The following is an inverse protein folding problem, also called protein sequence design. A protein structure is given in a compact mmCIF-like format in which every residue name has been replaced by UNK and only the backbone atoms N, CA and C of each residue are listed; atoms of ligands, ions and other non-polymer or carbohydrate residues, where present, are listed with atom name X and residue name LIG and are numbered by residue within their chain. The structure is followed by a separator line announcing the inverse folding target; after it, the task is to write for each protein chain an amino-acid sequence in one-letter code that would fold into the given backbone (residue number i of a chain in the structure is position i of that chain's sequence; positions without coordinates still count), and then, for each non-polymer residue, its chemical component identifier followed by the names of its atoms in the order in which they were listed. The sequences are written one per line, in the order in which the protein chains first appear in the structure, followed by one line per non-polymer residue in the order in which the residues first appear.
data_IF_563668760085
#
_entry.id   IF_563668760085
#
_cell.length_a   1.000
_cell.length_b   1.000
_cell.length_c   1.000
_cell.angle_alpha   90.00
_cell.angle_beta   90.00
_cell.angle_gamma   90.00
#
_symmetry.space_group_name_H-M   'P 1'
#
loop_
_entity.id
_entity.type
_entity.pdbx_description
1 polymer ?
#
# COMPACT_ATOMS: atom_id res chain seq x y z
N UNK A 1 -32.22 -18.32 6.05
CA UNK A 1 -31.57 -17.45 7.15
C UNK A 1 -31.62 -16.49 6.22
N UNK A 2 -31.93 -15.26 7.11
CA UNK A 2 -32.24 -13.44 5.91
C UNK A 2 -30.64 -12.95 6.81
N UNK A 3 -30.20 -12.17 6.28
CA UNK A 3 -28.44 -11.92 6.46
C UNK A 3 -28.82 -11.00 7.55
N UNK A 4 -30.24 -9.83 7.39
CA UNK A 4 -30.69 -8.80 8.34
C UNK A 4 -30.64 -9.61 9.78
N UNK A 5 -31.12 -10.07 9.99
CA UNK A 5 -31.68 -10.96 11.38
C UNK A 5 -30.43 -11.58 12.05
N UNK A 6 -29.48 -12.08 10.82
CA UNK A 6 -28.06 -12.40 11.43
C UNK A 6 -27.25 -11.48 12.61
N UNK A 7 -27.50 -10.01 11.65
CA UNK A 7 -26.94 -8.95 11.73
C UNK A 7 -27.63 -8.56 12.97
N UNK A 8 -28.74 -8.54 13.40
CA UNK A 8 -29.54 -7.81 14.29
C UNK A 8 -29.04 -8.64 15.50
N UNK A 9 -29.29 -9.92 15.92
CA UNK A 9 -28.96 -11.04 16.65
C UNK A 9 -27.42 -10.96 17.03
N UNK A 10 -26.62 -10.69 15.99
CA UNK A 10 -25.50 -10.39 17.09
C UNK A 10 -25.33 -9.26 17.19
N UNK A 11 -25.69 -8.11 16.78
CA UNK A 11 -25.62 -6.45 17.66
C UNK A 11 -26.21 -6.49 18.85
N UNK A 12 -27.39 -7.26 19.04
CA UNK A 12 -28.04 -7.58 20.10
C UNK A 12 -27.32 -8.48 21.30
N UNK A 13 -26.69 -8.93 20.86
CA UNK A 13 -26.31 -9.84 21.78
C UNK A 13 -26.37 -11.19 22.04
N UNK A 14 -27.78 -11.55 20.91
CA UNK A 14 -28.07 -12.77 21.30
C UNK A 14 -27.44 -13.84 20.86
N UNK A 15 -27.49 -15.27 21.12
CA UNK A 15 -27.10 -16.48 20.76
C UNK A 15 -27.10 -16.66 19.55
N UNK A 16 -25.96 -17.53 18.41
CA UNK A 16 -26.14 -17.73 17.37
C UNK A 16 -25.77 -19.16 17.35
N UNK A 17 -26.66 -19.82 15.89
CA UNK A 17 -26.13 -21.48 15.60
C UNK A 17 -24.75 -20.80 15.11
N UNK A 18 -24.99 -22.54 14.75
CA UNK A 18 -23.28 -22.48 13.83
C UNK A 18 -23.55 -22.23 13.19
N UNK A 19 -24.93 -22.67 12.01
CA UNK A 19 -25.12 -22.15 10.51
C UNK A 19 -25.15 -20.03 10.40
N UNK A 20 -25.62 -19.92 11.52
CA UNK A 20 -25.22 -18.66 12.07
C UNK A 20 -24.46 -17.67 11.93
N UNK A 21 -23.25 -17.94 12.87
CA UNK A 21 -22.20 -17.98 12.79
C UNK A 21 -21.69 -17.57 11.98
N UNK A 22 -21.35 -18.79 10.96
CA UNK A 22 -20.47 -18.81 9.57
C UNK A 22 -21.35 -18.33 8.49
N UNK A 23 -22.39 -17.56 8.21
CA UNK A 23 -22.63 -16.57 7.71
C UNK A 23 -22.07 -15.19 8.14
N UNK A 24 -22.68 -15.18 9.64
CA UNK A 24 -22.01 -14.10 10.08
C UNK A 24 -20.93 -13.61 9.84
N UNK A 25 -19.57 -14.36 9.90
CA UNK A 25 -18.40 -14.54 9.87
C UNK A 25 -18.44 -13.88 7.69
N UNK A 26 -19.33 -14.36 7.09
CA UNK A 26 -18.88 -14.44 5.64
C UNK A 26 -19.39 -12.79 5.46
N UNK A 27 -20.23 -12.16 6.41
CA UNK A 27 -20.48 -10.89 5.92
C UNK A 27 -19.89 -9.80 6.49
N UNK A 28 -19.02 -10.42 8.00
CA UNK A 28 -18.47 -9.45 8.15
C UNK A 28 -16.84 -9.37 8.82
N UNK A 29 -16.48 -10.42 7.54
CA UNK A 29 -14.98 -10.61 6.71
C UNK A 29 -14.57 -9.28 6.92
N UNK A 30 -13.39 -9.07 7.40
CA UNK A 30 -12.16 -8.07 6.86
C UNK A 30 -11.82 -7.68 5.84
N UNK A 31 -12.24 -6.46 4.80
CA UNK A 31 -12.08 -6.70 3.97
C UNK A 31 -10.68 -6.66 3.74
N UNK A 32 -10.17 -7.42 2.63
CA UNK A 32 -8.79 -7.76 2.28
C UNK A 32 -8.49 -6.59 1.32
N UNK A 33 -7.70 -5.80 2.17
CA UNK A 33 -7.00 -4.64 1.55
C UNK A 33 -5.79 -5.14 0.32
N UNK A 34 -5.27 -4.54 -0.69
CA UNK A 34 -4.64 -5.12 -1.40
C UNK A 34 -3.78 -3.79 -1.26
N UNK A 35 -2.76 -3.90 -1.32
CA UNK A 35 -1.37 -2.35 -1.30
C UNK A 35 -0.63 -2.76 -2.79
N UNK A 36 -0.46 -1.54 -2.87
CA UNK A 36 0.53 -1.48 -3.94
C UNK A 36 2.33 -1.89 -3.49
N UNK A 37 3.11 -1.75 -4.16
CA UNK A 37 4.54 -2.40 -4.13
C UNK A 37 5.19 -1.79 -3.01
N UNK A 38 4.87 -0.44 -2.90
CA UNK A 38 5.69 0.79 -1.77
C UNK A 38 4.21 0.60 -0.43
N UNK A 39 3.05 0.54 -0.44
CA UNK A 39 2.36 -0.05 1.13
C UNK A 39 2.90 -0.98 1.76
N UNK A 40 2.75 -2.17 0.51
CA UNK A 40 3.53 -3.76 1.21
C UNK A 40 4.97 -3.73 1.44
N UNK A 41 5.80 -3.35 1.12
CA UNK A 41 7.00 -2.92 1.72
C UNK A 41 7.00 -2.07 3.35
N UNK A 42 6.31 -1.18 3.21
CA UNK A 42 6.13 -0.26 4.85
C UNK A 42 5.21 -1.15 5.27
N UNK A 43 4.34 -1.72 5.03
CA UNK A 43 3.80 -2.48 5.81
C UNK A 43 4.93 -3.51 6.91
N UNK A 44 5.85 -3.93 5.89
CA UNK A 44 6.76 -4.86 5.92
C UNK A 44 7.79 -4.62 7.17
N UNK A 45 7.99 -3.50 6.70
CA UNK A 45 9.29 -2.58 7.53
C UNK A 45 8.58 -1.89 8.92
N UNK A 46 7.37 -1.62 9.02
CA UNK A 46 6.92 -1.42 10.37
C UNK A 46 6.62 -2.91 11.37
N UNK A 47 6.05 -3.82 10.72
CA UNK A 47 6.10 -4.88 11.33
C UNK A 47 7.06 -5.32 11.82
N UNK A 48 8.66 -5.41 11.19
CA UNK A 48 9.45 -6.66 10.92
C UNK A 48 10.30 -5.28 11.91
N UNK A 49 10.52 -3.72 11.85
CA UNK A 49 11.70 -3.08 12.42
C UNK A 49 10.85 -1.71 13.53
N UNK A 50 10.06 -1.74 13.23
CA UNK A 50 9.10 -0.39 13.82
C UNK A 50 7.68 -0.95 14.80
N UNK A 51 7.51 -1.97 15.23
CA UNK A 51 6.31 -2.57 15.48
C UNK A 51 5.49 -1.29 16.41
N UNK A 52 6.34 -0.73 17.39
CA UNK A 52 5.99 0.47 18.15
C UNK A 52 5.02 1.36 17.62
N UNK A 53 5.79 2.13 16.02
CA UNK A 53 5.03 2.66 15.53
C UNK A 53 3.89 1.88 14.70
N UNK A 54 3.71 0.71 14.40
CA UNK A 54 2.89 -0.16 13.61
C UNK A 54 1.11 -0.36 14.43
N UNK A 55 1.89 0.00 15.61
CA UNK A 55 0.69 -0.49 17.02
C UNK A 55 -0.28 0.85 17.12
N UNK A 56 0.83 2.06 16.84
CA UNK A 56 0.04 3.58 17.40
C UNK A 56 -0.65 4.14 16.50
N UNK A 57 -0.75 3.69 14.99
CA UNK A 57 -1.05 3.89 13.57
C UNK A 57 -3.04 3.74 13.87
N UNK A 58 -3.98 4.33 14.17
CA UNK A 58 -4.96 3.77 14.23
C UNK A 58 -5.80 3.28 13.00
N UNK A 59 -5.16 3.60 11.66
CA UNK A 59 -6.03 3.31 10.61
C UNK A 59 -4.88 3.12 9.89
N UNK A 60 -4.15 1.66 9.65
CA UNK A 60 -3.50 0.90 9.03
C UNK A 60 -3.87 1.15 7.36
N UNK A 61 -4.98 0.32 7.09
CA UNK A 61 -4.79 0.35 5.73
C UNK A 61 -4.96 1.99 5.00
N UNK A 62 -5.48 2.68 5.31
CA UNK A 62 -5.48 4.57 5.25
C UNK A 62 -4.59 4.98 5.04
N UNK A 63 -3.50 4.63 5.80
CA UNK A 63 -1.48 4.83 6.16
C UNK A 63 -1.14 4.24 4.84
N UNK A 64 -1.32 3.30 5.15
CA UNK A 64 -0.71 2.14 3.63
C UNK A 64 -1.38 2.68 2.16
N UNK A 65 -2.02 2.82 2.05
CA UNK A 65 -2.65 2.85 0.80
C UNK A 65 -2.57 4.64 0.65
N UNK A 66 -1.60 5.47 1.77
CA UNK A 66 -1.53 7.10 1.46
C UNK A 66 -0.38 6.96 1.56
N UNK A 67 0.48 6.06 1.54
CA UNK A 67 2.19 5.63 1.46
C UNK A 67 2.03 5.22 -0.08
N UNK A 68 1.43 4.52 -0.90
CA UNK A 68 1.01 4.11 -1.82
C UNK A 68 0.98 5.34 -2.75
N UNK A 69 0.26 5.70 -2.42
CA UNK A 69 -0.13 7.80 -3.31
C UNK A 69 0.94 8.41 -3.33
N UNK A 70 1.36 8.51 -1.79
CA UNK A 70 2.74 9.46 -2.24
C UNK A 70 3.62 9.02 -2.65
N UNK A 71 4.12 7.62 -3.22
CA UNK A 71 5.00 7.14 -3.71
C UNK A 71 4.99 7.45 -5.18
N UNK A 72 3.45 7.06 -5.90
CA UNK A 72 3.37 7.63 -7.03
C UNK A 72 3.22 9.07 -7.42
N UNK A 73 2.65 10.06 -6.51
CA UNK A 73 2.96 11.26 -6.47
C UNK A 73 4.51 11.81 -6.77
N UNK A 74 5.30 11.18 -6.22
CA UNK A 74 6.84 11.54 -5.90
C UNK A 74 7.23 10.98 -7.34
N UNK A 75 7.08 9.39 -7.45
CA UNK A 75 8.03 8.71 -8.69
C UNK A 75 7.61 9.88 -9.75
N UNK A 76 5.88 9.97 -10.43
CA UNK A 76 5.92 11.11 -11.31
C UNK A 76 6.85 12.53 -11.50
N UNK A 77 6.63 12.93 -9.96
CA UNK A 77 7.26 14.66 -9.90
C UNK A 77 8.65 13.95 -10.50
N UNK A 78 9.16 13.10 -9.95
CA UNK A 78 10.54 12.83 -10.26
C UNK A 78 10.99 12.77 -11.10
N UNK A 79 10.02 11.70 -12.32
CA UNK A 79 10.42 11.22 -13.80
C UNK A 79 10.39 12.40 -14.50
N UNK A 80 9.54 13.01 -14.60
CA UNK A 80 9.50 14.51 -14.99
C UNK A 80 10.65 15.18 -15.09
N UNK A 81 11.55 15.38 -13.48
CA UNK A 81 12.49 16.29 -13.66
C UNK A 81 13.84 15.11 -14.07
N UNK A 82 13.79 14.32 -13.74
CA UNK A 82 14.93 13.58 -14.23
C UNK A 82 15.16 13.43 -15.93
N UNK A 83 13.93 12.69 -16.15
CA UNK A 83 13.91 12.75 -17.71
C UNK A 83 14.24 13.88 -18.60
N UNK A 84 13.84 15.14 -17.90
CA UNK A 84 14.22 16.60 -18.74
C UNK A 84 15.56 16.74 -18.60
N UNK A 85 16.54 16.03 -17.50
CA UNK A 85 17.67 16.18 -17.24
C UNK A 85 19.12 16.03 -18.49
N UNK A 86 19.92 16.63 -18.90
CA UNK A 86 20.94 16.45 -19.93
C UNK A 86 21.66 15.22 -19.88
N UNK A 87 21.75 14.56 -18.85
CA UNK A 87 22.42 13.38 -17.53
C UNK A 87 21.78 12.23 -18.19
N UNK A 88 20.45 12.37 -17.96
CA UNK A 88 19.35 11.39 -18.50
C UNK A 88 18.00 11.14 -19.35
N UNK A 89 18.45 12.62 -20.51
CA UNK A 89 17.47 12.53 -21.44
C UNK A 89 18.32 11.59 -22.42
N UNK A 90 17.18 11.40 -23.05
CA UNK A 90 17.09 10.37 -24.40
C UNK A 90 18.02 11.04 -25.79
N UNK A 91 19.08 9.62 -25.92
CA UNK A 91 20.20 10.69 -26.63
C UNK A 91 19.85 9.72 -28.28
N UNK A 92 18.79 9.08 -28.52
CA UNK A 92 18.83 7.89 -30.07
C UNK A 92 19.02 6.91 -29.96
N UNK A 93 19.98 6.52 -29.40
CA UNK A 93 20.49 5.51 -29.16
C UNK A 93 19.88 4.21 -28.14
N UNK A 94 19.50 3.05 -28.98
CA UNK A 94 18.72 2.71 -27.85
C UNK A 94 19.26 2.18 -26.54
N UNK A 95 20.57 1.16 -26.68
CA UNK A 95 21.20 0.88 -25.53
C UNK A 95 21.31 2.08 -24.22
N UNK A 96 21.98 3.09 -24.89
CA UNK A 96 22.40 3.83 -23.81
C UNK A 96 20.83 4.19 -23.33
N UNK A 97 19.77 4.63 -24.35
CA UNK A 97 18.46 5.35 -23.39
C UNK A 97 17.80 4.23 -22.63
N UNK A 98 17.59 3.15 -23.01
CA UNK A 98 17.60 2.08 -21.75
C UNK A 98 18.19 1.93 -20.32
N UNK A 99 19.76 2.41 -20.70
CA UNK A 99 20.58 2.49 -19.44
C UNK A 99 20.37 3.64 -18.85
N UNK A 100 20.24 5.04 -19.63
CA UNK A 100 19.66 5.71 -18.57
C UNK A 100 18.35 5.63 -17.96
N UNK A 101 16.88 5.00 -18.76
CA UNK A 101 16.07 4.89 -17.70
C UNK A 101 15.93 4.15 -16.86
N UNK A 102 16.90 2.61 -16.39
CA UNK A 102 17.11 2.25 -15.26
C UNK A 102 17.64 2.81 -14.30
N UNK A 103 18.25 3.66 -14.23
CA UNK A 103 19.21 4.65 -13.69
C UNK A 103 18.36 5.93 -13.09
N UNK A 104 17.46 6.42 -13.76
CA UNK A 104 16.45 7.30 -13.63
C UNK A 104 15.50 6.37 -12.38
N UNK A 105 15.05 5.16 -12.91
CA UNK A 105 14.42 4.45 -11.74
C UNK A 105 15.04 4.01 -10.56
N UNK A 106 16.20 3.92 -10.92
CA UNK A 106 17.00 2.91 -9.49
C UNK A 106 16.53 4.97 -8.47
N UNK A 107 17.06 5.32 -8.82
CA UNK A 107 17.20 6.93 -8.15
C UNK A 107 16.27 7.30 -7.64
N UNK A 108 14.93 7.13 -8.41
CA UNK A 108 13.65 7.16 -7.74
C UNK A 108 13.28 6.27 -6.98
N UNK A 109 13.12 5.51 -6.71
CA UNK A 109 12.73 3.91 -5.87
C UNK A 109 13.94 4.28 -4.66
N UNK A 110 15.29 4.56 -4.70
CA UNK A 110 15.68 4.45 -3.42
C UNK A 110 15.18 5.95 -2.68
N UNK A 111 14.84 6.95 -3.58
CA UNK A 111 14.55 7.97 -3.05
C UNK A 111 13.01 7.95 -2.31
N UNK A 112 12.33 7.06 -2.65
CA UNK A 112 10.65 6.67 -2.37
C UNK A 112 10.96 5.70 -1.19
N UNK A 113 11.49 4.88 -1.11
CA UNK A 113 11.59 3.76 -0.20
C UNK A 113 12.87 4.78 1.47
N UNK A 114 13.45 6.13 1.41
CA UNK A 114 14.16 6.57 2.09
C UNK A 114 13.17 7.51 3.04
N UNK A 115 12.21 8.36 1.95
CA UNK A 115 11.68 9.28 2.06
C UNK A 115 9.85 9.33 2.65
N UNK A 116 9.63 8.03 2.29
CA UNK A 116 8.03 7.55 2.18
C UNK A 116 8.30 6.15 2.95
N UNK A 117 8.50 5.25 2.62
CA UNK A 117 8.55 3.57 3.31
C UNK A 117 9.34 3.65 3.97
N UNK A 118 10.97 3.77 4.40
CA UNK A 118 11.40 3.73 5.87
C UNK A 118 11.46 4.77 6.43
N UNK A 119 10.42 5.31 6.97
CA UNK A 119 10.21 6.24 7.79
C UNK A 119 9.72 5.90 9.76
#
# INVERSE_FOLDING_TARGET
MNKDEVLRKAEAGEGLTVEEVKLYQSIVKPVKHVYGKYGTLAKKYLEEHNAAKFWTIENIPEYLHGVDNAAERLWNIMYEKLSGDPRYKHTGNYLEDVRRENVIKQLIEEEILNEIVYV
#
